data_IF_508911112228
#
_entry.id   IF_508911112228
#
_cell.length_a   1.000
_cell.length_b   1.000
_cell.length_c   1.000
_cell.angle_alpha   90.00
_cell.angle_beta   90.00
_cell.angle_gamma   90.00
#
_symmetry.space_group_name_H-M   'P 1'
#
loop_
_entity.id
_entity.type
_entity.pdbx_description
1 polymer ?
#
# COMPACT_ATOMS: atom_id res chain seq x y z
N UNK A 1 -8.56 -21.50 -23.04
CA UNK A 1 -8.11 -20.91 -22.15
C UNK A 1 -6.33 -20.92 -22.19
N UNK A 2 -6.53 -19.85 -22.67
CA UNK A 2 -4.84 -18.97 -22.86
C UNK A 2 -4.30 -19.10 -21.82
N UNK A 3 -3.33 -19.60 -20.69
CA UNK A 3 -2.52 -19.24 -19.96
C UNK A 3 -1.27 -18.46 -20.12
N UNK A 4 -1.87 -16.95 -20.41
CA UNK A 4 -0.29 -15.93 -20.22
C UNK A 4 0.47 -16.15 -19.11
N UNK A 5 1.48 -17.08 -19.17
CA UNK A 5 2.57 -16.48 -18.19
C UNK A 5 2.44 -15.62 -18.31
N UNK A 6 2.61 -14.68 -16.38
CA UNK A 6 2.80 -13.25 -16.83
C UNK A 6 4.64 -13.36 -16.62
N UNK A 7 5.21 -12.74 -17.61
CA UNK A 7 6.42 -12.38 -17.79
C UNK A 7 6.68 -11.40 -16.44
N UNK A 8 7.53 -11.39 -15.51
CA UNK A 8 7.41 -10.28 -14.42
C UNK A 8 7.96 -9.30 -15.28
N UNK A 9 6.94 -7.90 -14.49
CA UNK A 9 7.47 -6.44 -15.50
C UNK A 9 9.23 -6.29 -15.01
N UNK A 10 9.78 -6.31 -16.18
CA UNK A 10 11.41 -6.07 -16.41
C UNK A 10 11.60 -4.28 -15.90
N UNK A 11 12.59 -3.99 -15.27
CA UNK A 11 13.37 -3.25 -15.81
C UNK A 11 13.91 -3.12 -17.25
N UNK A 12 13.33 -2.41 -18.20
CA UNK A 12 13.83 -2.59 -19.40
C UNK A 12 15.07 -1.27 -19.31
N UNK A 13 16.22 -1.82 -19.13
CA UNK A 13 17.48 -0.91 -19.67
C UNK A 13 16.90 -0.26 -21.44
N UNK A 14 16.26 1.17 -21.43
CA UNK A 14 16.35 1.82 -22.87
C UNK A 14 17.91 2.73 -22.81
N UNK A 15 18.37 2.68 -24.07
CA UNK A 15 19.60 3.25 -24.27
C UNK A 15 18.63 4.86 -24.53
N UNK A 16 18.20 5.54 -23.18
CA UNK A 16 18.10 6.78 -23.43
C UNK A 16 19.37 7.29 -22.94
N UNK A 17 19.81 8.46 -24.03
CA UNK A 17 21.33 9.00 -24.10
C UNK A 17 21.02 10.54 -22.64
N UNK A 18 20.46 10.08 -21.40
CA UNK A 18 20.75 10.76 -20.18
C UNK A 18 21.27 9.89 -18.99
N UNK A 19 22.13 9.58 -18.65
CA UNK A 19 23.03 8.61 -17.79
C UNK A 19 22.21 7.45 -17.35
N UNK A 20 22.39 6.48 -17.84
CA UNK A 20 22.23 5.08 -17.69
C UNK A 20 20.43 4.65 -16.42
N UNK A 21 19.78 5.73 -16.55
CA UNK A 21 18.50 5.75 -15.82
C UNK A 21 17.68 4.66 -16.18
N UNK A 22 17.10 3.47 -15.70
CA UNK A 22 16.18 2.49 -16.20
C UNK A 22 15.09 2.84 -16.15
N UNK A 23 13.90 2.28 -16.82
CA UNK A 23 12.81 2.75 -16.95
C UNK A 23 11.92 1.18 -16.61
N UNK A 24 10.70 1.59 -15.41
CA UNK A 24 9.40 0.56 -15.26
C UNK A 24 8.34 0.83 -15.56
N UNK A 25 7.92 -0.36 -16.85
CA UNK A 25 6.70 -0.27 -17.16
C UNK A 25 6.37 -0.69 -16.47
N UNK A 26 4.91 0.22 -16.30
CA UNK A 26 3.86 -0.54 -15.33
C UNK A 26 2.73 -1.49 -17.17
N UNK A 27 2.55 -2.53 -17.14
CA UNK A 27 1.61 -2.95 -17.89
C UNK A 27 0.11 -3.77 -17.41
N UNK A 28 0.00 -3.16 -16.85
CA UNK A 28 -1.73 -3.10 -16.06
C UNK A 28 -2.46 -2.17 -16.76
N UNK A 29 -1.92 -1.15 -17.04
CA UNK A 29 -2.41 -0.38 -17.90
C UNK A 29 -3.88 -0.14 -18.78
N UNK A 30 -4.79 0.50 -18.76
CA UNK A 30 -5.79 0.12 -19.64
C UNK A 30 -5.08 -0.14 -21.24
N UNK A 31 -6.16 -1.26 -22.03
CA UNK A 31 -5.34 -1.55 -23.35
C UNK A 31 -5.40 0.02 -23.79
N UNK A 32 -4.15 0.00 -24.44
CA UNK A 32 -4.18 0.70 -25.15
C UNK A 32 -3.26 2.09 -24.97
N UNK A 33 -2.80 1.80 -23.08
CA UNK A 33 -2.23 2.93 -22.27
C UNK A 33 -1.12 2.14 -22.12
N UNK A 34 0.08 2.87 -21.95
CA UNK A 34 1.28 2.27 -21.37
C UNK A 34 1.98 3.31 -20.18
N UNK A 35 2.15 2.89 -19.31
CA UNK A 35 2.48 4.21 -18.19
C UNK A 35 4.40 3.71 -17.93
N UNK A 36 4.97 4.59 -18.15
CA UNK A 36 6.55 4.20 -17.72
C UNK A 36 7.33 5.13 -16.84
N UNK A 37 7.97 4.70 -15.72
CA UNK A 37 8.25 4.92 -14.94
C UNK A 37 10.15 5.79 -14.72
N UNK A 38 10.61 6.16 -14.69
CA UNK A 38 11.86 6.61 -14.82
C UNK A 38 12.75 6.13 -13.26
N UNK A 39 13.20 5.20 -13.16
CA UNK A 39 13.97 4.52 -11.67
C UNK A 39 15.03 4.66 -11.37
N UNK A 40 15.78 5.95 -10.27
CA UNK A 40 17.05 5.92 -9.79
C UNK A 40 17.84 4.85 -8.99
N UNK A 41 16.69 4.26 -8.37
CA UNK A 41 17.25 2.74 -7.95
C UNK A 41 16.24 2.10 -7.43
N UNK A 42 16.60 0.69 -7.19
CA UNK A 42 15.81 -0.18 -6.75
C UNK A 42 16.38 -0.93 -5.38
N UNK A 43 15.32 -0.08 -4.38
CA UNK A 43 15.82 -0.85 -2.93
C UNK A 43 14.90 -2.10 -2.39
N UNK A 44 14.21 -2.38 -2.96
CA UNK A 44 13.76 -4.16 -2.79
C UNK A 44 13.30 -4.56 -3.60
N UNK A 45 13.19 -5.91 -4.30
CA UNK A 45 12.69 -6.59 -5.62
C UNK A 45 12.74 -8.30 -4.60
N UNK A 46 11.32 -8.54 -4.00
CA UNK A 46 11.60 -10.02 -3.69
C UNK A 46 10.23 -10.41 -4.17
N UNK A 47 10.00 -12.01 -4.11
CA UNK A 47 8.58 -12.35 -3.75
C UNK A 47 8.20 -12.92 -2.13
N UNK A 48 7.45 -11.88 -1.83
CA UNK A 48 7.15 -12.63 -0.48
C UNK A 48 6.36 -13.86 -0.18
N UNK A 49 6.20 -14.50 1.27
CA UNK A 49 5.47 -15.85 1.70
C UNK A 49 4.17 -15.65 1.05
N UNK A 50 3.47 -14.81 0.64
CA UNK A 50 2.32 -14.64 0.32
C UNK A 50 2.01 -14.96 -0.91
N UNK A 51 2.99 -14.83 -1.59
CA UNK A 51 3.32 -14.44 -3.02
C UNK A 51 3.21 -13.88 -4.21
N UNK A 52 2.98 -12.63 -3.21
CA UNK A 52 3.11 -11.20 -4.27
C UNK A 52 4.40 -10.94 -4.57
N UNK A 53 4.81 -10.47 -5.69
CA UNK A 53 5.74 -9.75 -6.29
C UNK A 53 5.99 -8.23 -5.89
N UNK A 54 6.77 -7.95 -4.64
CA UNK A 54 7.06 -6.66 -3.88
C UNK A 54 8.29 -6.00 -4.63
N UNK A 55 7.97 -4.75 -4.61
CA UNK A 55 8.86 -3.42 -5.07
C UNK A 55 9.01 -2.64 -4.45
N UNK A 56 10.11 -2.04 -4.23
CA UNK A 56 10.24 -0.82 -3.16
C UNK A 56 11.36 -0.35 -4.76
N UNK A 57 10.61 1.12 -5.21
CA UNK A 57 11.47 1.35 -6.28
C UNK A 57 11.56 3.25 -5.66
N UNK A 58 12.52 3.89 -6.43
CA UNK A 58 13.07 5.42 -6.53
C UNK A 58 12.98 5.92 -7.45
N UNK A 59 11.68 6.20 -7.77
CA UNK A 59 11.36 7.15 -8.66
C UNK A 59 11.57 9.02 -9.12
N UNK A 60 11.66 8.93 -9.97
CA UNK A 60 12.61 10.39 -10.28
C UNK A 60 11.42 11.45 -9.77
N UNK A 61 10.30 11.18 -10.29
CA UNK A 61 9.26 11.88 -9.75
C UNK A 61 8.41 11.71 -8.78
N UNK A 62 8.32 10.69 -8.51
CA UNK A 62 7.45 9.99 -7.18
C UNK A 62 8.25 9.96 -6.01
N UNK A 63 9.75 9.85 -6.13
CA UNK A 63 10.06 9.38 -4.55
C UNK A 63 9.99 7.96 -4.53
N UNK A 64 10.44 7.38 -3.35
CA UNK A 64 10.47 5.86 -2.94
C UNK A 64 8.83 5.32 -3.14
N UNK A 65 8.43 4.51 -3.82
CA UNK A 65 7.19 4.17 -4.38
C UNK A 65 7.21 2.57 -3.87
N UNK A 66 6.11 1.90 -3.61
CA UNK A 66 5.44 0.77 -3.51
C UNK A 66 4.42 0.51 -4.76
N UNK A 67 5.94 -0.88 -5.46
CA UNK A 67 4.96 -1.80 -6.76
C UNK A 67 4.77 -3.18 -5.71
N UNK A 68 3.32 -3.52 -6.19
CA UNK A 68 3.13 -4.87 -6.02
C UNK A 68 2.20 -5.40 -7.02
N UNK A 69 2.84 -7.04 -7.20
CA UNK A 69 3.00 -7.77 -8.57
C UNK A 69 2.82 -6.66 -9.89
N UNK A 70 3.74 -5.58 -9.88
CA UNK A 70 3.81 -4.79 -11.13
C UNK A 70 2.82 -3.38 -11.04
N UNK A 71 2.44 -3.13 -10.06
CA UNK A 71 1.36 -2.03 -10.23
C UNK A 71 1.65 -1.00 -9.37
N UNK A 72 2.11 0.12 -9.68
CA UNK A 72 2.00 0.72 -8.60
C UNK A 72 0.63 1.40 -7.58
N UNK A 73 1.15 1.04 -6.12
CA UNK A 73 0.18 1.52 -5.05
C UNK A 73 0.50 2.55 -4.04
N UNK A 74 1.24 2.99 -3.77
CA UNK A 74 1.85 4.43 -2.90
C UNK A 74 3.08 4.97 -3.63
N UNK A 75 3.29 6.20 -3.56
CA UNK A 75 4.26 6.94 -3.41
C UNK A 75 4.47 8.01 -2.62
N UNK A 76 5.66 8.34 -2.20
CA UNK A 76 5.96 9.16 -0.96
C UNK A 76 5.72 10.79 -1.22
N UNK A 77 5.61 10.93 -2.38
CA UNK A 77 5.12 12.45 -2.36
C UNK A 77 3.63 12.91 -2.84
N UNK A 78 2.70 12.01 -2.63
CA UNK A 78 1.48 11.94 -2.80
C UNK A 78 0.55 11.00 -2.25
N UNK A 79 1.10 10.55 -1.21
CA UNK A 79 0.24 9.44 -0.39
C UNK A 79 -0.36 10.43 0.83
N UNK A 80 -0.18 11.43 1.27
CA UNK A 80 -0.70 11.71 2.15
C UNK A 80 -2.11 12.96 1.55
N UNK A 81 -2.06 12.68 0.82
CA UNK A 81 -3.58 13.69 -0.17
C UNK A 81 -4.15 11.99 0.35
N UNK A 82 -3.90 10.78 -0.60
CA UNK A 82 -5.10 9.56 -0.84
C UNK A 82 -5.57 9.75 0.87
N UNK A 83 -4.50 9.19 1.30
CA UNK A 83 -4.83 8.53 2.90
C UNK A 83 -6.00 9.69 3.98
N UNK A 84 -5.47 10.84 3.43
CA UNK A 84 -6.22 11.81 4.27
C UNK A 84 -7.60 11.70 3.96
N UNK A 85 -7.46 11.78 2.73
CA UNK A 85 -8.95 12.63 2.15
C UNK A 85 -9.81 10.83 2.31
N UNK A 86 -9.26 9.97 2.29
CA UNK A 86 -10.04 8.64 2.05
C UNK A 86 -10.40 8.76 3.87
N UNK A 87 -9.76 8.71 5.11
CA UNK A 87 -10.16 8.59 6.37
C UNK A 87 -10.86 9.98 6.23
N UNK A 88 -10.37 11.25 5.92
CA UNK A 88 -11.43 12.22 5.97
C UNK A 88 -12.74 12.04 5.81
N UNK A 89 -13.34 11.46 4.63
CA UNK A 89 -14.89 11.19 3.57
C UNK A 89 -15.96 9.96 4.74
N UNK A 90 -14.91 9.17 5.38
CA UNK A 90 -15.57 7.99 6.57
C UNK A 90 -16.25 9.49 7.66
N UNK A 91 -15.46 10.21 8.38
CA UNK A 91 -15.40 10.75 9.09
C UNK A 91 -16.78 12.20 9.10
N UNK A 92 -16.57 12.61 7.61
CA UNK A 92 -18.09 13.53 6.98
C UNK A 92 -19.16 12.47 6.85
N UNK A 93 -18.94 11.26 7.20
CA UNK A 93 -20.55 10.76 6.96
C UNK A 93 -20.58 10.09 8.78
N UNK A 94 -19.40 9.93 9.24
CA UNK A 94 -19.93 9.41 10.40
C UNK A 94 -19.01 10.17 11.58
N UNK A 95 -19.00 11.08 12.36
CA UNK A 95 -17.94 11.38 13.56
C UNK A 95 -17.48 10.76 14.45
N UNK A 96 -18.28 9.54 14.51
CA UNK A 96 -17.36 8.91 15.67
C UNK A 96 -16.30 7.96 15.13
N UNK A 97 -15.77 8.25 16.00
CA UNK A 97 -14.35 7.70 16.25
C UNK A 97 -13.63 6.47 17.14
N UNK A 98 -14.28 6.16 17.56
CA UNK A 98 -14.06 5.15 18.98
C UNK A 98 -13.56 3.95 17.91
N UNK A 99 -14.01 3.31 17.43
CA UNK A 99 -12.99 2.05 16.57
C UNK A 99 -13.24 1.96 15.19
N UNK A 100 -12.29 1.79 14.39
CA UNK A 100 -12.18 1.75 12.94
C UNK A 100 -11.96 0.89 12.96
N UNK A 101 -12.15 -0.66 11.58
CA UNK A 101 -11.29 -1.82 10.71
C UNK A 101 -10.99 -1.11 9.73
N UNK A 102 -9.39 -1.54 8.99
CA UNK A 102 -8.71 -1.16 7.98
C UNK A 102 -8.58 -3.01 7.06
N UNK A 103 -9.04 -2.63 6.10
CA UNK A 103 -8.71 -3.84 5.30
C UNK A 103 -7.85 -3.63 4.52
N UNK A 104 -6.68 -4.10 4.29
CA UNK A 104 -5.05 -3.93 3.24
C UNK A 104 -4.50 -3.26 3.96
N UNK A 105 -4.05 -1.69 2.84
CA UNK A 105 -3.69 -0.60 3.43
C UNK A 105 -1.65 -0.98 3.92
N UNK A 106 -1.53 -1.54 3.62
CA UNK A 106 -0.01 -2.23 4.29
C UNK A 106 1.26 -1.10 3.96
N UNK A 107 1.03 -0.11 3.40
CA UNK A 107 1.77 1.13 3.35
C UNK A 107 1.74 1.86 4.48
N UNK A 108 0.44 1.50 5.60
CA UNK A 108 0.55 2.43 6.77
C UNK A 108 -0.10 3.67 6.79
N UNK A 109 -0.82 4.26 5.54
CA UNK A 109 -0.72 5.88 5.45
C UNK A 109 -2.48 5.81 5.97
N UNK A 110 -3.29 5.10 5.81
CA UNK A 110 -4.77 4.82 6.44
C UNK A 110 -4.78 4.75 7.95
N UNK A 111 -4.07 3.60 8.37
CA UNK A 111 -3.14 3.34 9.80
C UNK A 111 -3.17 4.87 10.53
N UNK A 112 -1.92 5.62 9.85
CA UNK A 112 -1.70 6.68 10.76
C UNK A 112 -2.92 7.69 10.56
N UNK A 113 -3.55 8.05 9.40
CA UNK A 113 -4.31 8.87 9.52
C UNK A 113 -5.64 8.63 10.53
N UNK A 114 -5.53 7.64 10.28
CA UNK A 114 -6.61 7.29 11.47
C UNK A 114 -6.97 7.23 13.33
N UNK A 115 -4.96 7.42 13.35
CA UNK A 115 -4.37 7.59 14.65
C UNK A 115 -4.41 9.24 14.41
N UNK A 116 -3.92 9.86 13.63
CA UNK A 116 -4.16 11.31 13.85
C UNK A 116 -5.55 11.97 13.92
N UNK A 117 -6.57 11.44 13.59
CA UNK A 117 -8.08 11.58 13.85
C UNK A 117 -8.20 11.09 15.21
N UNK A 118 -7.75 10.48 16.19
CA UNK A 118 -7.75 10.00 17.53
C UNK A 118 -8.54 9.00 17.50
N UNK A 119 -8.98 7.80 16.66
CA UNK A 119 -9.65 6.80 17.03
C UNK A 119 -8.79 5.96 17.81
N UNK A 120 -9.67 5.64 18.95
CA UNK A 120 -9.34 4.79 20.39
C UNK A 120 -8.80 3.28 19.96
N UNK A 121 -9.67 2.64 19.07
CA UNK A 121 -9.36 1.53 18.71
C UNK A 121 -9.48 1.19 17.28
N UNK A 122 -7.85 0.39 16.34
CA UNK A 122 -8.12 0.59 14.91
C UNK A 122 -7.83 -1.02 14.96
N UNK A 123 -8.33 -2.33 14.43
CA UNK A 123 -8.07 -3.46 13.88
C UNK A 123 -7.39 -3.18 12.65
N UNK A 124 -6.54 -3.27 12.03
CA UNK A 124 -5.59 -3.23 11.00
C UNK A 124 -5.46 -4.64 10.68
N UNK A 125 -6.47 -5.40 9.36
CA UNK A 125 -6.08 -6.72 8.52
C UNK A 125 -5.47 -6.27 7.68
N UNK A 126 -4.38 -7.36 7.35
CA UNK A 126 -3.14 -6.86 6.45
C UNK A 126 -3.05 -8.54 5.89
N UNK A 127 -2.86 -9.04 4.77
CA UNK A 127 -3.09 -10.22 4.33
C UNK A 127 -1.32 -10.54 4.29
N UNK A 128 -0.44 -9.57 3.52
CA UNK A 128 1.21 -9.50 3.84
C UNK A 128 1.30 -8.77 4.79
N UNK A 129 2.18 -9.29 5.99
CA UNK A 129 2.89 -8.67 6.36
C UNK A 129 4.39 -7.84 6.54
N UNK A 130 4.75 -8.67 5.44
CA UNK A 130 6.39 -8.47 4.60
C UNK A 130 5.85 -7.37 4.13
N UNK A 131 4.66 -6.80 3.21
CA UNK A 131 4.46 -5.48 2.94
C UNK A 131 4.97 -4.31 3.82
N UNK A 132 3.87 -4.48 5.06
CA UNK A 132 4.01 -3.41 5.97
C UNK A 132 5.82 -3.18 6.91
N UNK A 133 6.12 -4.43 7.23
CA UNK A 133 8.02 -4.62 7.06
C UNK A 133 8.55 -3.97 5.87
N UNK A 134 8.73 -3.85 4.55
CA UNK A 134 9.05 -3.08 3.91
C UNK A 134 8.71 -1.97 3.60
N UNK A 135 7.81 -1.64 3.35
CA UNK A 135 6.98 0.20 3.81
C UNK A 135 7.46 0.41 5.31
N UNK A 136 7.65 0.18 6.11
CA UNK A 136 8.42 0.55 7.66
C UNK A 136 9.76 0.90 7.29
N UNK A 137 10.53 0.30 6.68
CA UNK A 137 11.65 0.13 6.17
C UNK A 137 12.20 1.04 5.69
N UNK A 138 11.52 1.40 4.04
CA UNK A 138 11.30 2.31 3.03
C UNK A 138 10.89 3.64 3.00
N UNK A 139 9.38 3.40 3.42
CA UNK A 139 8.11 4.71 3.51
C UNK A 139 8.04 5.06 4.90
N UNK A 140 8.92 4.54 6.08
CA UNK A 140 8.86 5.12 7.30
C UNK A 140 7.95 5.94 7.06
N UNK A 141 7.77 6.99 6.98
CA UNK A 141 7.32 8.49 7.11
C UNK A 141 5.64 8.22 6.32
N UNK A 142 5.08 7.17 5.66
CA UNK A 142 4.23 6.74 5.29
C UNK A 142 2.99 6.30 6.73
N UNK A 143 3.41 5.18 7.09
CA UNK A 143 2.84 4.52 7.93
C UNK A 143 3.38 5.25 9.59
N UNK A 144 4.24 5.83 9.62
CA UNK A 144 4.52 6.45 11.14
C UNK A 144 5.03 5.39 12.23
N UNK A 145 5.50 4.20 11.78
CA UNK A 145 5.06 3.07 12.55
C UNK A 145 3.60 3.22 13.17
N UNK A 146 2.93 2.97 12.69
CA UNK A 146 1.77 2.71 12.71
C UNK A 146 1.33 1.54 13.92
N UNK A 147 1.83 0.37 13.48
CA UNK A 147 2.09 -1.40 14.28
C UNK A 147 2.33 -1.20 15.61
N UNK A 148 3.25 0.15 16.14
CA UNK A 148 4.08 0.21 17.41
C UNK A 148 2.96 1.10 18.30
N UNK A 149 1.84 1.59 18.15
CA UNK A 149 1.16 2.46 18.36
C UNK A 149 -0.22 1.53 19.22
N UNK A 150 -0.49 1.65 20.36
CA UNK A 150 -1.36 0.88 20.97
C UNK A 150 -2.89 0.98 21.05
N UNK A 151 -2.70 1.89 20.33
CA UNK A 151 -4.70 2.32 19.67
C UNK A 151 -4.69 0.94 18.50
N UNK A 152 -3.40 0.43 17.56
CA UNK A 152 -3.39 -0.36 16.59
C UNK A 152 -3.46 -1.88 17.19
N UNK A 153 -4.33 -2.46 16.56
CA UNK A 153 -4.33 -4.39 16.74
C UNK A 153 -3.88 -4.58 15.21
N UNK A 154 -2.96 -5.20 15.16
CA UNK A 154 -2.33 -5.95 13.38
C UNK A 154 -2.86 -7.34 13.52
N UNK A 155 -3.81 -7.55 12.06
CA UNK A 155 -4.49 -8.84 12.40
C UNK A 155 -3.65 -9.47 10.89
N UNK A 156 -2.60 -10.33 10.89
CA UNK A 156 -2.15 -11.04 10.03
C UNK A 156 -2.80 -11.73 8.93
N UNK A 157 -3.06 -11.83 7.83
CA UNK A 157 -3.92 -12.84 7.01
C UNK A 157 -5.11 -12.38 6.54
N UNK A 158 -5.84 -13.58 5.82
CA UNK A 158 -7.08 -12.95 5.10
C UNK A 158 -8.33 -12.68 5.82
N UNK A 159 -8.23 -11.02 5.50
CA UNK A 159 -9.68 -10.39 6.38
C UNK A 159 -10.65 -10.91 6.29
N UNK A 160 -11.24 -11.74 5.08
CA UNK A 160 -12.39 -12.48 5.19
C UNK A 160 -12.50 -13.62 6.21
N UNK A 161 -11.91 -14.00 5.97
CA UNK A 161 -11.86 -15.02 7.35
C UNK A 161 -11.38 -14.62 8.52
N UNK A 162 -10.45 -13.46 8.82
CA UNK A 162 -10.49 -12.55 10.04
C UNK A 162 -12.20 -12.48 10.59
N UNK A 163 -12.68 -11.74 9.55
CA UNK A 163 -13.95 -10.54 10.02
C UNK A 163 -15.18 -10.95 10.80
N UNK A 164 -15.00 -12.66 9.91
CA UNK A 164 -16.15 -13.74 10.13
C UNK A 164 -16.63 -13.90 11.93
N UNK A 165 -15.12 -13.47 12.80
CA UNK A 165 -15.35 -13.62 13.92
C UNK A 165 -15.57 -12.54 15.47
N UNK A 166 -15.99 -11.23 14.87
CA UNK A 166 -15.92 -10.12 14.58
C UNK A 166 -17.40 -9.98 14.70
N UNK A 167 -18.08 -9.46 15.83
CA UNK A 167 -19.37 -9.49 16.13
C UNK A 167 -19.85 -8.31 15.59
N UNK A 168 -21.42 -8.34 15.02
CA UNK A 168 -22.20 -7.17 14.29
C UNK A 168 -22.12 -5.94 15.46
N UNK A 169 -22.00 -4.27 14.48
CA UNK A 169 -21.98 -2.86 14.70
C UNK A 169 -20.73 -3.15 15.26
N UNK A 170 -19.68 -3.73 15.59
CA UNK A 170 -18.05 -3.37 16.53
C UNK A 170 -17.57 -1.91 15.83
N UNK A 171 -17.96 -1.75 14.29
CA UNK A 171 -16.99 -0.37 14.35
C UNK A 171 -18.20 0.78 14.04
N UNK A 172 -17.16 1.86 13.80
CA UNK A 172 -17.89 2.75 13.42
C UNK A 172 -17.44 3.08 12.16
N UNK A 173 -16.16 2.81 11.30
CA UNK A 173 -15.57 2.92 10.46
C UNK A 173 -14.83 1.92 9.50
N UNK A 174 -15.97 1.01 8.51
CA UNK A 174 -14.65 0.11 7.83
C UNK A 174 -14.12 0.22 6.74
N UNK A 175 -12.54 0.94 6.87
CA UNK A 175 -11.35 1.32 5.04
C UNK A 175 -11.53 0.34 4.66
N UNK A 176 -11.57 -0.25 3.21
CA UNK A 176 -11.13 -1.06 2.50
C UNK A 176 -9.83 -0.22 1.93
N UNK A 177 -8.82 -0.55 1.50
CA UNK A 177 -8.22 -0.15 0.83
C UNK A 177 -6.87 -1.61 0.32
N UNK A 178 -7.72 -2.10 -0.89
CA UNK A 178 -7.10 -3.12 -1.27
C UNK A 178 -6.23 -2.46 -2.91
#
# INVERSE_FOLDING_TARGET
IIKKEFEHTRIVKKEFNRDTKSLYHDIYSSPGLQKSYVVNEVLEDFKSKVGQHIEILELEQFGKSLFIDGEIQVATTDEHLYSSKFVGAGLDLNQNNERAAIIGGGDGGVARECISKNFNFIDWYELDPEVVDVCNKHLGDIGKKATEKNSVKCVWGDAFESIKTVNDDTYDHIYVDL
#
